data_IF_956275786946
#
_entry.id   IF_956275786946
#
_cell.length_a   1.000
_cell.length_b   1.000
_cell.length_c   1.000
_cell.angle_alpha   90.00
_cell.angle_beta   90.00
_cell.angle_gamma   90.00
#
_symmetry.space_group_name_H-M   'P 1'
#
loop_
_entity.id
_entity.type
_entity.pdbx_description
1 polymer ?
#
# COMPACT_ATOMS: atom_id res chain seq x y z
N UNK A 1 17.99 56.46 -5.64
CA UNK A 1 17.16 55.63 -4.51
C UNK A 1 17.45 54.33 -4.81
N UNK A 2 18.23 53.71 -4.16
CA UNK A 2 18.68 52.11 -4.09
C UNK A 2 17.50 51.64 -3.84
N UNK A 3 16.98 50.80 -5.31
CA UNK A 3 15.95 49.51 -4.91
C UNK A 3 16.93 48.58 -4.90
N UNK A 4 17.73 47.99 -3.54
CA UNK A 4 17.67 46.79 -2.81
C UNK A 4 16.51 46.12 -2.62
N UNK A 5 15.86 45.99 -3.20
CA UNK A 5 14.50 44.71 -3.25
C UNK A 5 15.40 43.56 -2.00
N UNK A 6 15.43 43.71 -1.03
CA UNK A 6 15.85 42.61 -0.18
C UNK A 6 14.96 40.88 -0.45
N UNK A 7 16.49 40.20 -0.82
CA UNK A 7 15.63 39.02 -1.23
C UNK A 7 15.32 38.13 -0.28
N UNK A 8 14.18 38.42 0.62
CA UNK A 8 13.08 37.77 1.45
C UNK A 8 12.94 37.04 0.88
N UNK A 9 13.25 35.77 1.19
CA UNK A 9 12.71 33.93 0.80
C UNK A 9 11.55 34.11 1.39
N UNK A 10 10.97 33.25 0.72
CA UNK A 10 9.83 32.82 0.70
C UNK A 10 9.66 31.70 2.40
N UNK A 11 8.92 32.38 3.38
CA UNK A 11 8.90 31.65 4.12
C UNK A 11 7.92 30.26 4.36
N UNK A 12 9.00 29.14 5.48
CA UNK A 12 8.07 27.90 5.29
C UNK A 12 7.06 27.82 6.68
N UNK A 13 6.19 27.47 6.33
CA UNK A 13 5.49 27.03 7.51
C UNK A 13 4.85 25.66 7.69
N UNK A 14 4.86 25.28 8.50
CA UNK A 14 3.90 24.13 9.43
C UNK A 14 2.53 23.78 8.66
N UNK A 15 2.06 22.81 7.90
CA UNK A 15 0.43 22.75 7.82
C UNK A 15 -0.05 21.72 8.55
N UNK A 16 -0.85 22.48 9.59
CA UNK A 16 -1.66 21.34 10.28
C UNK A 16 -2.59 21.03 10.25
N UNK A 17 -3.59 21.23 8.80
CA UNK A 17 -4.57 20.96 8.28
C UNK A 17 -4.48 19.14 8.38
N UNK A 18 -5.08 18.78 9.12
CA UNK A 18 -5.76 17.02 9.09
C UNK A 18 -6.11 16.71 8.07
N UNK A 19 -5.47 15.88 7.37
CA UNK A 19 -5.81 14.93 5.88
C UNK A 19 -5.93 13.76 5.81
N UNK A 20 -6.37 12.81 5.22
CA UNK A 20 -6.53 11.68 5.07
C UNK A 20 -6.30 11.45 3.58
N UNK A 21 -5.68 10.58 3.18
CA UNK A 21 -5.70 9.75 2.03
C UNK A 21 -7.42 9.43 1.55
N UNK A 22 -7.26 9.71 -0.03
CA UNK A 22 -8.76 9.86 -0.09
C UNK A 22 -9.28 8.10 0.00
N UNK A 23 -10.73 8.44 0.17
CA UNK A 23 -11.02 6.51 0.62
C UNK A 23 -12.42 6.51 -0.97
N UNK A 24 -12.19 5.19 -1.36
CA UNK A 24 -13.32 4.75 -2.49
C UNK A 24 -14.75 5.01 -2.29
N UNK A 25 -15.13 4.89 -0.95
CA UNK A 25 -15.96 4.64 -0.50
C UNK A 25 -16.65 5.92 0.00
N UNK A 26 -16.36 6.57 0.87
CA UNK A 26 -16.59 7.34 1.35
C UNK A 26 -16.55 8.69 0.44
N UNK A 27 -17.39 9.53 1.24
CA UNK A 27 -17.42 11.21 0.02
C UNK A 27 -16.57 11.90 0.02
N UNK A 28 -15.95 12.30 -0.95
CA UNK A 28 -14.53 12.77 -1.21
C UNK A 28 -14.60 14.32 -0.02
N UNK A 29 -14.08 13.57 1.35
CA UNK A 29 -14.06 15.20 2.15
C UNK A 29 -13.28 16.23 1.44
N UNK A 30 -12.94 17.37 1.95
CA UNK A 30 -13.13 18.68 1.74
C UNK A 30 -11.03 18.74 1.76
N UNK A 31 -10.70 17.84 2.51
CA UNK A 31 -9.06 17.99 2.80
C UNK A 31 -8.32 16.74 2.91
N UNK A 32 -8.94 15.88 1.69
CA UNK A 32 -8.30 14.81 1.73
C UNK A 32 -6.83 14.75 0.24
N UNK A 33 -5.97 13.76 0.84
CA UNK A 33 -4.76 13.47 -0.39
C UNK A 33 -5.17 12.83 -1.60
N UNK A 34 -5.24 13.37 -2.44
CA UNK A 34 -4.96 12.71 -3.72
C UNK A 34 -3.70 12.24 -4.53
N UNK A 35 -3.45 10.83 -5.40
CA UNK A 35 -2.87 10.35 -6.19
C UNK A 35 -2.15 11.26 -6.93
N UNK A 36 -1.33 12.07 -7.23
CA UNK A 36 -0.83 12.52 -8.54
C UNK A 36 0.50 12.13 -9.45
N UNK A 37 0.57 10.69 -9.41
CA UNK A 37 1.10 10.14 -10.27
C UNK A 37 1.10 8.58 -10.13
N UNK A 38 1.68 7.87 -11.02
CA UNK A 38 1.71 6.39 -11.40
C UNK A 38 1.92 5.58 -10.13
N UNK A 39 2.76 5.95 -9.48
CA UNK A 39 3.50 5.43 -8.06
C UNK A 39 2.59 5.51 -6.98
N UNK A 40 2.01 7.06 -6.57
CA UNK A 40 0.91 7.10 -5.90
C UNK A 40 -0.48 6.46 -5.77
N UNK A 41 -0.99 6.52 -7.30
CA UNK A 41 -1.97 5.46 -8.15
C UNK A 41 -1.63 4.28 -7.29
N UNK A 42 -0.89 3.35 -7.41
CA UNK A 42 -0.81 1.69 -6.86
C UNK A 42 -0.59 1.78 -5.85
N UNK A 43 0.34 2.81 -4.85
CA UNK A 43 0.03 2.69 -3.43
C UNK A 43 -1.34 2.83 -2.94
N UNK A 44 -1.92 4.18 -3.14
CA UNK A 44 -3.40 4.28 -2.85
C UNK A 44 -4.16 2.60 -3.07
N UNK A 45 -3.76 2.19 -4.32
CA UNK A 45 -4.64 1.02 -4.59
C UNK A 45 -4.39 -0.44 -3.77
N UNK A 46 -2.93 -0.36 -3.03
CA UNK A 46 -2.51 -1.38 -2.01
C UNK A 46 -3.26 -0.46 -0.45
N UNK A 47 -2.95 0.40 -0.41
CA UNK A 47 -4.05 1.04 0.79
C UNK A 47 -5.41 0.33 1.01
N UNK A 48 -6.23 0.66 -0.71
CA UNK A 48 -7.67 0.28 -0.22
C UNK A 48 -7.93 -1.49 0.10
N UNK A 49 -6.88 -2.03 -0.89
CA UNK A 49 -6.85 -3.31 -0.03
C UNK A 49 -6.49 -3.85 1.16
N UNK A 50 -5.76 -3.17 1.74
CA UNK A 50 -5.25 -3.26 3.01
C UNK A 50 -6.56 -2.92 3.76
N UNK A 51 -7.36 -1.70 3.51
CA UNK A 51 -8.67 -1.06 4.86
C UNK A 51 -9.38 -2.13 4.34
N UNK A 52 -10.24 -2.48 2.86
CA UNK A 52 -10.57 -4.04 3.03
C UNK A 52 -10.62 -5.37 3.83
N UNK A 53 -9.07 -5.40 4.12
CA UNK A 53 -8.64 -6.35 4.73
C UNK A 53 -8.70 -6.30 6.02
N UNK A 54 -8.48 -5.24 6.82
CA UNK A 54 -8.71 -4.85 7.94
C UNK A 54 -9.58 -4.84 8.50
N UNK A 55 -10.81 -4.60 7.80
CA UNK A 55 -12.56 -4.77 8.51
C UNK A 55 -12.93 -6.32 7.91
N UNK A 56 -12.45 -6.85 7.19
CA UNK A 56 -13.13 -7.92 7.76
C UNK A 56 -11.91 -8.53 8.18
N UNK A 57 -10.78 -9.04 8.69
CA UNK A 57 -10.01 -9.52 9.97
C UNK A 57 -10.43 -9.25 11.06
N UNK A 58 -10.74 -8.01 11.49
CA UNK A 58 -10.97 -7.10 12.68
C UNK A 58 -12.17 -8.34 13.77
N UNK A 59 -13.39 -7.86 12.10
CA UNK A 59 -14.20 -9.18 12.67
C UNK A 59 -14.25 -10.57 13.07
N UNK A 60 -13.23 -11.12 12.02
CA UNK A 60 -12.72 -12.49 12.10
C UNK A 60 -12.22 -13.06 13.34
N UNK A 61 -11.17 -12.18 13.91
CA UNK A 61 -10.02 -12.76 15.35
C UNK A 61 -11.21 -12.61 16.34
N UNK A 62 -12.53 -12.53 16.30
CA UNK A 62 -13.38 -12.25 17.33
C UNK A 62 -14.42 -13.44 17.22
N UNK A 63 -14.16 -14.14 16.13
CA UNK A 63 -15.27 -15.34 16.12
C UNK A 63 -14.63 -16.73 16.31
N UNK A 64 -15.49 -17.31 17.34
CA UNK A 64 -15.33 -18.86 18.12
C UNK A 64 -15.13 -19.19 16.88
N UNK A 65 -16.64 -19.30 16.40
CA UNK A 65 -16.79 -20.33 15.42
C UNK A 65 -15.49 -20.72 14.48
N UNK A 66 -14.64 -21.83 14.09
CA UNK A 66 -14.01 -22.05 12.80
C UNK A 66 -14.66 -21.82 11.50
N UNK A 67 -15.99 -22.44 11.19
CA UNK A 67 -16.55 -22.37 10.10
C UNK A 67 -16.63 -21.19 9.63
N UNK A 68 -17.43 -20.11 10.80
CA UNK A 68 -17.79 -18.95 10.17
C UNK A 68 -16.45 -17.69 10.18
N UNK A 69 -15.18 -18.20 10.70
CA UNK A 69 -13.56 -17.56 10.31
C UNK A 69 -13.15 -18.41 9.30
N UNK A 70 -13.60 -19.62 8.45
CA UNK A 70 -13.08 -19.86 7.24
C UNK A 70 -13.93 -19.58 6.15
N UNK A 71 -14.92 -19.31 6.46
CA UNK A 71 -16.22 -18.48 5.11
C UNK A 71 -15.87 -16.79 5.08
N UNK A 72 -14.77 -16.22 6.40
CA UNK A 72 -14.68 -14.79 6.42
C UNK A 72 -13.42 -14.41 5.22
N UNK A 73 -12.89 -15.76 6.14
CA UNK A 73 -11.17 -15.72 5.12
C UNK A 73 -11.46 -16.18 3.93
N UNK A 74 -12.27 -16.86 3.25
CA UNK A 74 -12.76 -17.04 1.65
C UNK A 74 -13.59 -15.66 1.26
N UNK A 75 -13.81 -14.86 1.81
CA UNK A 75 -14.24 -13.70 1.52
C UNK A 75 -13.35 -12.24 1.08
N UNK A 76 -12.43 -12.34 2.07
CA UNK A 76 -11.04 -11.74 2.27
C UNK A 76 -10.09 -12.35 1.42
N UNK A 77 -10.46 -13.74 0.72
CA UNK A 77 -9.49 -13.52 -0.47
C UNK A 77 -9.47 -12.98 -1.55
N UNK A 78 -10.90 -11.95 -1.94
CA UNK A 78 -10.55 -10.95 -2.83
C UNK A 78 -9.71 -10.02 -3.03
N UNK A 79 -10.17 -9.06 -1.59
CA UNK A 79 -8.86 -7.87 -1.08
C UNK A 79 -7.39 -8.41 -0.91
N UNK A 80 -7.43 -9.67 -0.67
CA UNK A 80 -6.01 -10.39 -0.55
C UNK A 80 -5.41 -10.56 -1.67
N UNK A 81 -6.13 -11.19 -2.99
CA UNK A 81 -5.54 -11.00 -4.30
C UNK A 81 -5.25 -9.53 -4.89
N UNK A 82 -6.18 -8.68 -4.79
CA UNK A 82 -5.84 -7.60 -4.56
C UNK A 82 -4.67 -7.11 -5.00
N UNK A 83 -4.41 -6.72 -3.15
CA UNK A 83 -3.00 -6.87 -2.78
C UNK A 83 -1.91 -6.94 -3.58
N UNK A 84 -2.12 -8.58 -3.30
CA UNK A 84 -1.01 -9.31 -4.23
C UNK A 84 -0.45 -8.62 -5.56
N UNK A 85 -1.75 -8.33 -6.12
CA UNK A 85 -1.91 -7.44 -7.67
C UNK A 85 -1.06 -6.33 -7.79
N UNK A 86 -1.75 -5.29 -6.73
CA UNK A 86 -1.43 -4.23 -6.34
C UNK A 86 0.03 -3.55 -6.15
N UNK A 87 0.90 -5.13 -5.59
CA UNK A 87 1.94 -4.69 -5.28
C UNK A 87 3.05 -4.97 -6.09
N UNK A 88 2.52 -6.16 -6.96
CA UNK A 88 3.26 -6.68 -8.06
C UNK A 88 3.23 -5.49 -9.62
N UNK A 89 2.29 -4.82 -9.48
CA UNK A 89 1.75 -3.42 -10.53
C UNK A 89 2.82 -2.40 -9.99
N UNK A 90 2.96 -2.14 -8.66
CA UNK A 90 3.34 -0.78 -8.09
C UNK A 90 5.14 -1.68 -8.79
N UNK A 91 5.70 -3.10 -8.21
CA UNK A 91 6.95 -3.10 -8.31
C UNK A 91 7.34 -2.99 -9.93
N UNK A 92 5.88 -3.49 -10.77
CA UNK A 92 6.13 -3.16 -12.18
C UNK A 92 6.07 -1.97 -12.57
N UNK A 93 5.48 -0.84 -12.27
CA UNK A 93 5.67 0.61 -12.41
C UNK A 93 7.05 0.90 -12.14
N UNK A 94 7.75 0.77 -11.13
CA UNK A 94 8.99 1.29 -10.77
C UNK A 94 10.10 1.00 -11.82
N UNK A 95 9.97 -0.59 -12.03
CA UNK A 95 10.58 -1.22 -13.09
C UNK A 95 10.90 -0.76 -14.37
N UNK A 96 9.10 -0.43 -15.36
CA UNK A 96 9.49 -0.06 -15.94
C UNK A 96 8.91 1.78 -16.79
N UNK A 97 8.20 2.19 -15.63
CA UNK A 97 7.96 3.77 -15.64
C UNK A 97 9.12 4.52 -15.96
N UNK A 98 9.09 5.05 -16.72
CA UNK A 98 10.60 6.37 -16.71
C UNK A 98 10.34 7.32 -15.98
N UNK A 99 9.35 8.06 -15.78
CA UNK A 99 8.89 8.70 -14.57
C UNK A 99 9.23 8.25 -13.24
N UNK A 100 8.82 7.58 -12.97
CA UNK A 100 9.17 6.55 -11.49
C UNK A 100 10.84 6.28 -11.72
N UNK A 101 11.39 5.73 -12.84
CA UNK A 101 13.04 5.62 -12.59
C UNK A 101 13.92 6.87 -12.12
N UNK A 102 12.96 7.58 -12.81
CA UNK A 102 14.02 9.13 -12.73
C UNK A 102 13.88 9.83 -11.34
N UNK A 103 13.04 9.08 -10.25
CA UNK A 103 13.25 9.57 -8.72
C UNK A 103 13.91 9.05 -7.89
N UNK A 104 14.50 7.88 -8.62
CA UNK A 104 15.68 6.52 -7.76
C UNK A 104 17.05 6.59 -8.65
N UNK A 105 17.60 6.10 -7.75
CA UNK A 105 18.64 5.82 -8.30
C UNK A 105 18.87 4.19 -8.86
N UNK A 106 20.08 3.77 -9.95
CA UNK A 106 20.10 2.28 -11.08
C UNK A 106 20.09 1.24 -9.97
N UNK A 107 20.66 1.20 -8.61
CA UNK A 107 21.16 0.59 -7.31
C UNK A 107 19.47 -0.13 -7.19
N UNK A 108 18.45 1.20 -6.74
CA UNK A 108 17.55 0.91 -5.88
C UNK A 108 16.35 0.13 -7.06
N UNK A 109 16.39 0.82 -8.37
CA UNK A 109 15.29 -0.33 -9.26
C UNK A 109 15.83 -1.48 -9.26
N UNK A 110 17.42 -1.83 -9.42
CA UNK A 110 17.96 -3.33 -9.50
C UNK A 110 17.37 -4.31 -8.05
N UNK A 111 17.25 -3.74 -6.78
CA UNK A 111 17.08 -4.31 -6.16
C UNK A 111 15.33 -4.68 -5.90
N UNK A 112 14.43 -3.47 -6.51
CA UNK A 112 12.79 -4.23 -6.69
C UNK A 112 12.70 -4.89 -7.64
N UNK A 113 13.87 -5.11 -8.57
CA UNK A 113 13.49 -6.11 -9.39
C UNK A 113 14.38 -7.28 -8.76
N UNK A 114 14.55 -7.31 -8.09
CA UNK A 114 15.09 -8.91 -7.26
C UNK A 114 14.09 -9.35 -6.03
N UNK A 115 13.30 -8.39 -5.52
CA UNK A 115 12.26 -8.15 -4.48
C UNK A 115 10.99 -8.96 -5.45
N UNK A 116 11.15 -8.01 -6.34
CA UNK A 116 9.80 -8.63 -7.13
C UNK A 116 9.89 -10.13 -7.25
N UNK A 117 10.89 -10.54 -8.03
CA UNK A 117 11.15 -12.08 -8.28
C UNK A 117 11.38 -12.71 -6.76
N UNK A 118 11.72 -12.19 -5.53
CA UNK A 118 11.61 -13.35 -4.37
C UNK A 118 9.80 -13.26 -3.85
N UNK A 119 9.43 -11.92 -4.29
CA UNK A 119 7.97 -12.27 -4.07
C UNK A 119 7.04 -13.41 -4.46
N UNK A 120 7.38 -13.36 -6.02
CA UNK A 120 6.66 -14.04 -7.23
C UNK A 120 6.95 -15.72 -6.96
N UNK A 121 8.49 -15.61 -5.92
CA UNK A 121 8.89 -17.32 -5.64
C UNK A 121 8.01 -17.57 -4.23
N UNK A 122 7.74 -16.75 -3.24
CA UNK A 122 7.39 -17.20 -2.42
C UNK A 122 5.73 -16.56 -1.96
N UNK A 123 5.40 -16.26 -3.00
CA UNK A 123 3.57 -15.70 -3.05
C UNK A 123 3.44 -16.06 -4.72
N UNK A 124 3.50 -16.88 -5.23
CA UNK A 124 3.16 -17.30 -6.77
C UNK A 124 1.52 -16.85 -6.76
N UNK A 125 1.54 -15.89 -7.79
CA UNK A 125 0.20 -15.34 -8.10
C UNK A 125 -0.12 -14.78 -9.91
N UNK A 126 0.88 -15.59 -10.70
CA UNK A 126 0.32 -16.20 -12.57
C UNK A 126 -1.38 -17.20 -11.85
N UNK A 127 -1.81 -17.17 -13.33
CA UNK A 127 -3.16 -17.55 -13.23
C UNK A 127 -3.87 -18.73 -12.83
N UNK A 128 -2.79 -19.48 -12.54
CA UNK A 128 -2.71 -20.88 -12.14
C UNK A 128 -2.65 -21.00 -11.11
N UNK A 129 -1.92 -20.05 -10.00
CA UNK A 129 -1.43 -20.27 -8.80
C UNK A 129 -2.73 -20.29 -7.85
N UNK A 130 -2.39 -21.02 -6.86
CA UNK A 130 -3.34 -21.11 -5.84
C UNK A 130 -4.09 -20.01 -5.52
N UNK A 131 -3.76 -19.05 -4.87
CA UNK A 131 -4.55 -17.98 -4.50
C UNK A 131 -5.11 -17.42 -5.61
N UNK A 132 -5.05 -17.13 -7.04
CA UNK A 132 -5.60 -16.63 -8.06
C UNK A 132 -7.08 -17.57 -8.71
N UNK A 133 -6.78 -19.32 -8.47
CA UNK A 133 -7.90 -20.61 -8.98
C UNK A 133 -8.45 -20.35 -7.84
N UNK A 134 -7.86 -20.04 -6.17
CA UNK A 134 -8.96 -19.84 -5.01
C UNK A 134 -9.69 -18.67 -5.09
N UNK A 135 -9.19 -17.65 -5.46
CA UNK A 135 -10.28 -15.92 -5.86
C UNK A 135 -11.11 -16.79 -6.89
N UNK A 136 -10.73 -16.85 -8.22
CA UNK A 136 -11.48 -16.94 -9.22
C UNK A 136 -12.79 -18.34 -8.99
N UNK A 137 -12.62 -19.43 -8.74
CA UNK A 137 -13.48 -20.32 -8.35
C UNK A 137 -14.39 -20.17 -7.23
N UNK A 138 -13.80 -19.30 -6.13
CA UNK A 138 -14.55 -19.58 -5.37
C UNK A 138 -15.35 -18.19 -4.35
N UNK A 139 -14.21 -16.70 -4.49
CA UNK A 139 -14.28 -16.16 -3.57
C UNK A 139 -15.47 -15.10 -3.35
N UNK A 140 -16.51 -14.59 -4.94
CA UNK A 140 -17.55 -13.92 -4.75
C UNK A 140 -18.88 -14.89 -5.34
N UNK A 141 -18.23 -15.98 -5.72
CA UNK A 141 -19.31 -16.99 -5.55
C UNK A 141 -19.01 -18.28 -5.76
N UNK A 142 -19.22 -19.38 -5.70
CA UNK A 142 -18.61 -20.44 -6.67
C UNK A 142 -19.07 -20.66 -7.96
N UNK A 143 -17.59 -21.42 -8.87
CA UNK A 143 -17.99 -21.33 -10.00
C UNK A 143 -18.82 -22.00 -10.56
N UNK A 144 -19.56 -21.93 -11.87
CA UNK A 144 -21.22 -23.04 -12.13
C UNK A 144 -20.62 -24.25 -12.65
N UNK A 145 -18.86 -24.33 -12.65
CA UNK A 145 -18.71 -25.70 -14.01
C UNK A 145 -18.01 -26.49 -12.43
N UNK A 146 -17.96 -26.25 -11.42
CA UNK A 146 -17.23 -26.60 -10.31
C UNK A 146 -18.01 -27.64 -9.48
N UNK A 147 -17.66 -29.17 -9.24
CA UNK A 147 -18.43 -29.70 -8.79
C UNK A 147 -18.08 -29.42 -7.06
N UNK A 148 -19.12 -29.58 -6.06
CA UNK A 148 -18.74 -29.36 -4.84
C UNK A 148 -17.60 -30.02 -3.68
N UNK A 149 -17.29 -31.18 -4.54
CA UNK A 149 -15.78 -32.11 -3.80
C UNK A 149 -14.77 -31.40 -4.62
N UNK A 150 -14.72 -30.96 -5.64
CA UNK A 150 -13.69 -29.64 -6.58
C UNK A 150 -13.16 -28.19 -5.80
N UNK A 151 -14.54 -27.75 -4.92
CA UNK A 151 -14.99 -26.54 -4.49
C UNK A 151 -13.78 -26.88 -3.09
N UNK A 152 -14.27 -28.11 -2.47
CA UNK A 152 -13.53 -28.10 -1.28
C UNK A 152 -12.32 -28.15 -1.43
N UNK A 153 -11.93 -29.01 -2.37
CA UNK A 153 -10.61 -29.00 -2.60
C UNK A 153 -9.60 -27.85 -2.68
N UNK A 154 -10.43 -26.99 -3.75
CA UNK A 154 -9.47 -25.80 -3.44
C UNK A 154 -9.69 -24.67 -2.20
N UNK A 155 -10.58 -25.04 -1.31
CA UNK A 155 -10.65 -24.24 -0.20
C UNK A 155 -10.69 -24.89 0.94
N UNK A 156 -10.14 -26.31 1.07
CA UNK A 156 -8.95 -26.90 1.71
C UNK A 156 -7.56 -25.93 2.28
N UNK A 157 -7.09 -25.49 1.13
CA UNK A 157 -5.72 -24.63 1.13
C UNK A 157 -5.49 -23.75 1.13
N UNK A 158 -6.86 -22.49 1.57
CA UNK A 158 -7.33 -21.33 2.20
C UNK A 158 -7.22 -22.29 3.23
N UNK A 159 -6.04 -22.25 4.11
CA UNK A 159 -6.13 -22.60 5.34
C UNK A 159 -5.48 -21.22 6.32
N UNK A 160 -6.21 -20.96 7.35
CA UNK A 160 -5.82 -19.47 8.04
C UNK A 160 -4.28 -19.47 7.91
N UNK A 161 -3.53 -20.38 8.04
CA UNK A 161 -1.95 -20.41 8.35
C UNK A 161 -1.49 -20.12 6.50
N UNK A 162 -1.60 -20.19 5.88
CA UNK A 162 -1.56 -19.77 4.76
C UNK A 162 -1.91 -18.74 4.18
N UNK A 163 -3.13 -18.37 4.58
CA UNK A 163 -3.65 -16.73 4.20
C UNK A 163 -3.14 -16.08 4.94
N UNK A 164 -2.39 -15.92 6.35
CA UNK A 164 -1.62 -14.94 7.15
C UNK A 164 -0.56 -14.95 6.81
N UNK A 165 0.50 -16.23 6.28
CA UNK A 165 1.26 -16.21 5.65
C UNK A 165 1.09 -15.16 3.94
N UNK A 166 0.49 -15.05 3.12
CA UNK A 166 0.08 -14.50 2.17
C UNK A 166 0.29 -12.79 2.71
N UNK A 167 -0.84 -12.72 3.37
CA UNK A 167 -0.63 -11.27 4.19
C UNK A 167 0.50 -11.03 4.29
N UNK A 168 1.00 -11.71 5.54
CA UNK A 168 2.29 -11.14 5.91
C UNK A 168 3.56 -10.74 4.75
N UNK A 169 3.55 -11.48 4.08
CA UNK A 169 4.63 -11.49 2.63
C UNK A 169 4.20 -10.07 2.20
N UNK A 170 2.96 -9.41 1.53
CA UNK A 170 2.38 -8.35 1.19
C UNK A 170 2.63 -7.40 2.13
N UNK A 171 2.24 -7.66 3.75
CA UNK A 171 2.44 -6.69 4.21
C UNK A 171 4.38 -5.75 4.50
N UNK A 172 4.55 -6.98 4.30
CA UNK A 172 6.15 -6.52 4.28
C UNK A 172 6.48 -5.45 3.32
N UNK A 173 6.02 -5.99 1.90
CA UNK A 173 6.18 -5.43 0.93
C UNK A 173 6.13 -4.17 0.59
N UNK A 174 4.68 -3.72 1.25
CA UNK A 174 4.16 -2.21 1.31
C UNK A 174 5.19 -1.77 1.76
N UNK A 175 5.45 -2.07 3.13
CA UNK A 175 6.23 -1.10 4.53
C UNK A 175 7.25 -1.00 3.64
N UNK A 176 8.44 -2.10 3.10
CA UNK A 176 9.26 -1.33 1.95
C UNK A 176 9.36 -0.29 1.06
N UNK A 177 8.24 -0.72 0.09
CA UNK A 177 7.81 0.45 -1.03
C UNK A 177 7.56 1.65 -0.47
N UNK A 178 7.02 1.71 0.58
CA UNK A 178 6.02 3.33 1.16
C UNK A 178 7.71 3.89 1.67
N UNK A 179 8.70 3.30 1.85
CA UNK A 179 9.95 4.31 2.23
C UNK A 179 10.67 4.89 0.79
N UNK A 180 10.46 4.47 -0.39
CA UNK A 180 10.88 4.75 -1.85
C UNK A 180 10.51 6.43 -1.62
N UNK A 181 11.11 7.35 -1.78
CA UNK A 181 10.43 8.80 -2.24
C UNK A 181 10.32 8.78 -3.72
N UNK A 182 9.19 8.62 -3.72
CA UNK A 182 8.40 7.92 -5.85
C UNK A 182 7.54 8.76 -5.38
N UNK A 183 6.54 9.05 -4.60
CA UNK A 183 5.14 9.38 -4.19
C UNK A 183 4.76 10.70 -4.30
N UNK A 184 3.92 11.62 -5.94
CA UNK A 184 3.06 12.26 -5.38
C UNK A 184 1.81 12.81 -5.17
N UNK A 185 1.72 13.32 -4.45
CA UNK A 185 0.00 13.74 -4.02
C UNK A 185 -0.05 15.52 -4.26
N UNK A 186 -1.00 15.48 -3.91
CA UNK A 186 -2.36 16.30 -4.36
C UNK A 186 -3.09 17.19 -3.36
N UNK A 187 -3.76 18.25 -3.02
CA UNK A 187 -4.45 17.99 -2.22
C UNK A 187 -5.72 19.43 -2.62
N UNK A 188 -7.05 19.52 -2.24
CA UNK A 188 -7.09 20.78 -2.19
C UNK A 188 -6.67 21.95 -1.89
N UNK A 189 -6.45 22.84 -2.95
CA UNK A 189 -6.17 24.35 -2.90
C UNK A 189 -6.88 25.13 -2.25
N UNK A 190 -6.07 26.16 -1.82
CA UNK A 190 -7.19 27.37 -0.84
C UNK A 190 -7.94 28.17 -1.66
N UNK A 191 -7.93 28.22 -2.95
CA UNK A 191 -8.73 28.37 -3.99
C UNK A 191 -8.98 28.02 -4.97
N UNK A 192 -9.75 28.61 -6.10
CA UNK A 192 -9.79 28.03 -7.25
C UNK A 192 -8.75 28.78 -8.26
N UNK A 193 -8.04 29.95 -7.95
CA UNK A 193 -7.11 30.41 -8.65
C UNK A 193 -5.42 29.35 -8.05
N UNK A 194 -6.11 28.56 -7.40
CA UNK A 194 -4.22 27.76 -6.78
C UNK A 194 -4.66 26.36 -7.30
N UNK A 195 -3.38 26.08 -6.95
CA UNK A 195 -2.71 24.20 -7.04
C UNK A 195 -1.84 24.06 -6.11
N UNK A 196 -2.20 22.41 -5.31
CA UNK A 196 -1.72 22.38 -4.12
C UNK A 196 -0.82 20.29 -4.63
N UNK A 197 0.79 20.81 -4.65
CA UNK A 197 1.29 19.31 -4.55
C UNK A 197 2.14 19.01 -3.48
N UNK A 198 2.96 17.76 -3.19
CA UNK A 198 3.60 17.33 -2.62
C UNK A 198 4.45 16.51 -3.48
N UNK A 199 5.30 17.18 -4.07
CA UNK A 199 6.28 16.02 -4.95
C UNK A 199 7.68 15.76 -4.23
N UNK A 200 8.03 16.17 -3.18
CA UNK A 200 8.99 15.79 -2.12
C UNK A 200 8.59 15.91 -1.08
N UNK A 201 8.56 14.99 -0.29
CA UNK A 201 7.81 15.19 0.90
C UNK A 201 8.97 15.49 2.31
N UNK A 202 8.51 16.28 2.95
CA UNK A 202 7.51 16.67 3.52
C UNK A 202 6.59 17.97 2.95
N UNK A 203 7.17 18.36 1.73
CA UNK A 203 7.12 19.34 1.23
C UNK A 203 5.66 19.91 0.57
N UNK A 204 4.54 20.44 0.74
CA UNK A 204 3.52 21.10 0.26
C UNK A 204 3.62 22.32 -0.89
N UNK A 205 3.74 22.07 -1.95
CA UNK A 205 3.83 23.65 -2.59
C UNK A 205 2.88 23.90 -2.98
N UNK A 206 2.40 25.44 -2.98
CA UNK A 206 1.35 25.63 -3.67
C UNK A 206 1.79 26.56 -4.57
N UNK A 207 1.14 26.61 -6.31
CA UNK A 207 1.18 27.53 -7.42
C UNK A 207 0.00 28.24 -7.45
N UNK A 208 0.28 29.61 -7.35
CA UNK A 208 -0.85 30.36 -8.31
C UNK A 208 -0.91 30.06 -9.70
N UNK A 209 -2.36 30.06 -10.26
CA UNK A 209 -2.86 29.99 -11.59
C UNK A 209 -3.09 31.38 -12.22
N UNK A 210 -2.77 31.41 -13.54
CA UNK A 210 -3.19 32.47 -14.34
C UNK A 210 -3.33 31.95 -15.22
N UNK A 211 -4.93 32.29 -16.31
CA UNK A 211 -5.31 31.74 -17.18
C UNK A 211 -5.03 30.18 -17.36
N UNK A 212 -5.12 29.29 -16.61
CA UNK A 212 -4.96 28.26 -16.38
C UNK A 212 -3.55 27.23 -16.53
N UNK A 213 -2.47 28.66 -16.83
CA UNK A 213 -1.17 27.98 -16.55
C UNK A 213 -0.35 28.79 -15.00
N UNK A 214 0.93 27.74 -14.59
CA UNK A 214 1.34 28.68 -13.70
C UNK A 214 2.30 29.38 -13.61
N UNK A 215 1.57 30.49 -12.71
CA UNK A 215 1.79 31.95 -12.97
C UNK A 215 3.45 32.28 -11.69
N UNK A 216 2.96 31.67 -10.62
CA UNK A 216 4.38 31.93 -9.42
C UNK A 216 3.90 30.81 -8.26
N UNK A 217 5.41 30.85 -7.82
CA UNK A 217 4.79 30.37 -6.41
C UNK A 217 4.59 31.18 -5.49
N UNK A 218 3.35 30.87 -5.24
CA UNK A 218 2.76 30.84 -3.48
C UNK A 218 3.14 31.15 -1.93
N UNK A 219 3.58 29.64 -2.00
CA UNK A 219 3.82 29.12 -0.33
C UNK A 219 4.82 27.51 -1.39
N UNK A 220 5.30 27.36 0.11
CA UNK A 220 5.40 26.73 0.52
C UNK A 220 5.72 25.92 2.23
N UNK A 221 5.08 24.99 1.83
CA UNK A 221 4.77 24.33 3.94
C UNK A 221 5.28 23.01 4.03
N UNK A 222 5.12 22.45 5.45
CA UNK A 222 6.03 21.57 5.75
C UNK A 222 4.15 20.63 6.05
N UNK A 223 3.84 19.67 5.67
CA UNK A 223 2.92 19.05 5.90
C UNK A 223 3.40 16.92 6.31
N UNK A 224 2.53 16.66 7.01
CA UNK A 224 2.23 15.21 7.55
C UNK A 224 2.44 14.17 6.24
N UNK A 225 3.54 13.40 5.89
CA UNK A 225 3.73 12.74 5.02
C UNK A 225 2.25 11.75 4.78
N UNK A 226 1.20 11.53 3.52
CA UNK A 226 0.54 10.79 3.11
C UNK A 226 0.72 9.77 3.52
N UNK A 227 1.88 9.23 2.89
CA UNK A 227 2.43 7.52 3.23
C UNK A 227 1.79 7.32 4.82
N UNK A 228 1.87 8.33 5.67
CA UNK A 228 2.12 7.54 6.88
C UNK A 228 0.71 6.43 7.11
N UNK A 229 -0.53 6.83 6.46
CA UNK A 229 -1.76 6.22 6.49
C UNK A 229 -1.24 4.49 6.40
N UNK A 230 -0.60 3.94 5.56
CA UNK A 230 -0.35 2.92 5.39
C UNK A 230 0.29 2.27 6.29
N UNK A 231 1.48 2.63 7.19
CA UNK A 231 1.93 1.71 8.15
C UNK A 231 0.74 1.43 9.20
N UNK A 232 -0.04 2.25 9.58
CA UNK A 232 -1.00 2.31 10.87
C UNK A 232 -2.29 1.48 10.55
N UNK A 233 -2.79 1.11 9.17
CA UNK A 233 -3.41 -0.10 8.50
C UNK A 233 -2.91 -1.25 8.73
N UNK A 234 -1.58 -1.60 8.49
CA UNK A 234 -0.67 -2.73 8.42
C UNK A 234 -0.77 -2.72 10.26
N UNK A 235 -0.48 -2.14 11.00
CA UNK A 235 0.17 -2.52 12.29
C UNK A 235 -1.44 -2.65 12.76
N UNK A 236 -2.55 -2.20 12.53
CA UNK A 236 -4.13 -2.85 12.60
C UNK A 236 -4.15 -4.36 12.31
N UNK A 237 -3.65 -4.68 11.21
CA UNK A 237 -3.75 -6.24 9.95
C UNK A 237 -2.66 -6.97 11.07
N UNK A 238 -1.72 -6.85 11.30
CA UNK A 238 -0.65 -7.59 12.12
C UNK A 238 -1.46 -7.64 13.13
N UNK A 239 -1.63 -6.81 14.01
CA UNK A 239 -2.34 -7.51 15.18
C UNK A 239 -3.65 -8.05 15.37
N UNK A 240 -4.55 -7.93 14.25
CA UNK A 240 -5.52 -9.03 13.95
C UNK A 240 -5.26 -10.44 13.16
N UNK A 241 -4.09 -10.59 12.46
CA UNK A 241 -3.73 -11.67 11.74
C UNK A 241 -3.46 -12.42 12.60
N UNK A 242 -2.96 -12.46 14.27
CA UNK A 242 -1.76 -13.32 14.77
C UNK A 242 -2.62 -14.11 15.00
N UNK A 243 -3.56 -14.80 15.04
CA UNK A 243 -4.20 -16.05 15.48
C UNK A 243 -4.59 -17.07 14.05
N UNK A 244 -3.61 -16.36 13.14
CA UNK A 244 -3.68 -17.44 11.73
C UNK A 244 -2.55 -18.10 11.83
N UNK A 245 -1.23 -18.09 12.54
CA UNK A 245 -0.37 -18.68 13.08
C UNK A 245 -0.41 -19.15 13.75
N UNK A 246 0.44 -20.65 13.58
CA UNK A 246 0.83 -22.02 14.91
C UNK A 246 1.76 -20.93 15.56
N UNK A 247 1.75 -21.73 17.12
CA UNK A 247 2.84 -21.96 18.14
C UNK A 247 4.05 -21.61 17.34
N UNK A 248 5.23 -21.26 17.48
CA UNK A 248 6.72 -21.08 17.61
C UNK A 248 6.67 -20.87 15.35
N UNK A 249 5.67 -20.51 14.68
CA UNK A 249 5.98 -20.21 13.46
C UNK A 249 6.18 -18.40 13.39
N UNK A 250 7.43 -18.42 12.43
CA UNK A 250 7.95 -17.13 12.22
C UNK A 250 6.62 -16.46 11.62
N UNK A 251 6.63 -15.05 11.81
CA UNK A 251 5.29 -13.99 11.53
C UNK A 251 5.91 -12.34 11.90
N UNK A 252 5.40 -11.55 10.95
CA UNK A 252 5.39 -10.14 11.65
C UNK A 252 4.71 -10.21 12.83
N UNK A 253 5.35 -9.60 14.17
CA UNK A 253 4.45 -9.80 15.92
C UNK A 253 4.00 -7.83 15.71
N UNK A 254 4.78 -6.92 15.51
CA UNK A 254 4.46 -5.98 15.67
C UNK A 254 5.46 -4.97 14.83
N UNK A 255 4.75 -3.65 14.69
CA UNK A 255 5.94 -2.82 13.77
C UNK A 255 6.90 -1.70 14.48
N UNK A 256 7.98 -1.52 14.18
CA UNK A 256 8.61 -0.54 15.02
C UNK A 256 8.95 0.39 14.45
N UNK A 257 9.09 1.70 14.61
CA UNK A 257 9.71 2.77 14.10
C UNK A 257 11.30 2.30 13.56
N UNK A 258 11.84 2.41 12.06
CA UNK A 258 12.57 2.22 11.45
C UNK A 258 13.57 3.53 11.65
N UNK A 259 14.81 3.42 12.13
CA UNK A 259 16.16 4.63 12.41
C UNK A 259 16.96 4.44 11.24
N UNK A 260 17.10 3.22 10.39
CA UNK A 260 17.75 2.93 9.47
C UNK A 260 17.60 3.07 8.03
N UNK A 261 18.62 3.76 7.58
CA UNK A 261 19.01 4.40 5.97
C UNK A 261 18.84 3.45 5.09
N UNK A 262 18.65 1.89 5.42
CA UNK A 262 18.19 0.53 4.47
C UNK A 262 16.67 0.49 4.75
N UNK A 263 16.43 0.90 3.25
CA UNK A 263 15.00 0.94 2.81
C UNK A 263 14.22 -0.54 3.04
N UNK A 264 15.16 -1.44 2.01
CA UNK A 264 14.63 -2.62 1.77
C UNK A 264 15.32 -3.61 2.98
N UNK A 265 14.25 -4.11 3.38
CA UNK A 265 13.79 -5.43 4.56
C UNK A 265 13.85 -6.74 4.05
N UNK A 266 13.33 -6.60 3.32
CA UNK A 266 12.22 -7.72 2.76
C UNK A 266 13.07 -9.28 1.99
N UNK A 267 14.13 -8.32 1.33
CA UNK A 267 15.18 -8.94 1.05
C UNK A 267 16.30 -10.54 2.13
N UNK A 268 16.65 -9.35 3.06
CA UNK A 268 16.89 -9.90 4.32
C UNK A 268 16.60 -10.64 5.27
N UNK A 269 14.55 -10.72 5.09
CA UNK A 269 14.27 -11.44 6.39
C UNK A 269 12.86 -12.06 5.49
N UNK A 270 13.09 -12.22 4.18
CA UNK A 270 12.06 -12.88 3.42
C UNK A 270 11.84 -14.50 3.53
N UNK A 271 13.34 -14.75 4.84
CA UNK A 271 13.57 -16.41 5.18
C UNK A 271 11.84 -16.42 6.20
N UNK A 272 11.65 -15.26 6.76
CA UNK A 272 10.32 -15.62 7.83
C UNK A 272 9.11 -15.95 7.00
N UNK A 273 9.02 -15.83 5.89
CA UNK A 273 7.55 -16.69 4.74
C UNK A 273 7.97 -17.08 4.19
N UNK A 274 9.41 -17.90 3.99
CA UNK A 274 9.39 -19.47 3.74
C UNK A 274 8.28 -20.47 4.44
N UNK A 275 7.59 -21.44 3.74
CA UNK A 275 6.87 -22.38 4.33
C UNK A 275 7.68 -23.39 5.06
N UNK A 276 7.41 -23.40 6.27
CA UNK A 276 8.44 -24.27 7.13
C UNK A 276 8.56 -25.28 6.63
N UNK A 277 9.65 -25.99 6.15
CA UNK A 277 10.26 -27.22 6.04
C UNK A 277 9.73 -28.04 7.18
#
# INVERSE_FOLDING_TARGET
>A
MNHEAENKGIPIYLDETPRSISDSIEEVEVDAWFPSNSAAQKLWRCLESLRDLDELLSDSAQQKNATKRKRRLKIALTPLHSLVKCVDDLCNDIQCNKETQRLLEDSAVKEISGIQKRFSELLPHDHKAVISTARNKLSAHIDKKIHPSEAQKIGSVITPNEFGRWLHICLHLVLDLTKLNIYHWSCKPPGDEYVCFMTSEPFLVTFKLKDEEVDELAAINIASSPRNAVPEVIESLVRNSQWMFKKGQQRIRSLQGDHRDNWNTFNEYSYIHEPNL
#
